data_IF_921155231134
#
_entry.id   IF_921155231134
#
_cell.length_a   1.000
_cell.length_b   1.000
_cell.length_c   1.000
_cell.angle_alpha   90.00
_cell.angle_beta   90.00
_cell.angle_gamma   90.00
#
_symmetry.space_group_name_H-M   'P 1'
#
loop_
_entity.id
_entity.type
_entity.pdbx_description
1 polymer ?
#
# COMPACT_ATOMS: atom_id res chain seq x y z
N UNK A 1 -54.79 14.51 -28.72
CA UNK A 1 -54.65 13.82 -27.20
C UNK A 1 -53.42 13.90 -26.61
N UNK A 2 -52.57 13.93 -26.22
CA UNK A 2 -51.71 14.51 -25.66
C UNK A 2 -51.37 13.28 -24.47
N UNK A 3 -50.63 11.89 -24.36
CA UNK A 3 -50.34 11.48 -23.22
C UNK A 3 -49.61 12.02 -22.32
N UNK A 4 -49.88 12.03 -20.83
CA UNK A 4 -49.48 12.26 -20.10
C UNK A 4 -48.60 11.42 -19.64
N UNK A 5 -47.20 11.35 -19.34
CA UNK A 5 -46.26 10.38 -18.88
C UNK A 5 -46.61 9.73 -17.74
N UNK A 6 -46.49 8.68 -16.95
CA UNK A 6 -47.52 7.89 -16.20
C UNK A 6 -46.59 8.52 -14.77
N UNK A 7 -47.20 8.66 -13.53
CA UNK A 7 -46.37 8.74 -12.52
C UNK A 7 -45.63 8.04 -11.88
N UNK A 8 -45.52 6.34 -12.26
CA UNK A 8 -44.48 5.32 -12.02
C UNK A 8 -43.63 5.62 -12.24
N UNK A 9 -43.68 5.96 -14.28
CA UNK A 9 -42.09 6.62 -14.81
C UNK A 9 -41.22 7.27 -14.16
N UNK A 10 -41.85 8.88 -13.81
CA UNK A 10 -41.22 9.61 -12.57
C UNK A 10 -40.48 8.74 -11.49
N UNK A 11 -41.39 8.16 -10.70
CA UNK A 11 -40.83 7.21 -9.47
C UNK A 11 -40.10 6.34 -9.93
N UNK A 12 -39.82 5.80 -10.57
CA UNK A 12 -38.82 4.55 -11.10
C UNK A 12 -37.60 5.23 -11.58
N UNK A 13 -37.89 6.69 -12.30
CA UNK A 13 -36.50 7.52 -12.89
C UNK A 13 -35.81 8.51 -11.69
N UNK A 14 -36.74 8.44 -10.58
CA UNK A 14 -35.97 9.30 -9.31
C UNK A 14 -35.26 8.19 -8.59
N UNK A 15 -36.08 6.84 -8.42
CA UNK A 15 -34.94 5.92 -7.28
C UNK A 15 -34.01 5.39 -8.36
N UNK A 16 -33.95 5.50 -9.62
CA UNK A 16 -32.76 5.11 -9.86
C UNK A 16 -31.62 5.75 -9.63
N UNK A 17 -32.04 7.35 -9.44
CA UNK A 17 -30.91 8.63 -9.55
C UNK A 17 -30.23 8.47 -7.77
N UNK A 18 -31.21 8.31 -7.24
CA UNK A 18 -31.02 8.17 -5.58
C UNK A 18 -30.24 6.71 -5.35
N UNK A 19 -30.04 5.72 -6.58
CA UNK A 19 -29.12 4.95 -6.07
C UNK A 19 -27.97 4.81 -6.49
N UNK A 20 -27.74 5.78 -7.83
CA UNK A 20 -26.54 6.28 -8.71
C UNK A 20 -25.73 7.10 -7.21
N UNK A 21 -26.30 7.89 -6.75
CA UNK A 21 -25.59 9.05 -6.02
C UNK A 21 -25.15 8.62 -4.78
N UNK A 22 -25.82 7.11 -4.12
CA UNK A 22 -26.06 6.84 -3.17
C UNK A 22 -24.30 5.78 -3.15
N UNK A 23 -24.23 4.85 -4.34
CA UNK A 23 -23.17 4.36 -4.96
C UNK A 23 -21.70 5.09 -4.58
N UNK A 24 -21.80 5.99 -5.79
CA UNK A 24 -20.89 7.42 -5.98
C UNK A 24 -20.22 7.65 -4.53
N UNK A 25 -21.21 8.10 -3.41
CA UNK A 25 -20.93 8.82 -2.49
C UNK A 25 -20.09 7.83 -0.95
N UNK A 26 -19.96 6.57 -1.66
CA UNK A 26 -19.78 5.22 -0.41
C UNK A 26 -18.72 4.85 -1.54
N UNK A 27 -18.26 5.05 -2.54
CA UNK A 27 -17.04 4.90 -3.26
C UNK A 27 -16.22 6.01 -2.97
N UNK A 28 -16.62 7.25 -2.96
CA UNK A 28 -15.52 8.03 -2.59
C UNK A 28 -15.28 8.48 -1.46
N UNK A 29 -15.70 7.89 -0.07
CA UNK A 29 -15.74 7.40 0.93
C UNK A 29 -14.73 6.67 1.65
N UNK A 30 -14.58 5.21 0.43
CA UNK A 30 -13.47 4.26 1.02
C UNK A 30 -12.16 4.67 -0.38
N UNK A 31 -12.49 5.59 -0.68
CA UNK A 31 -10.87 6.15 -1.48
C UNK A 31 -10.19 6.57 -0.52
N UNK A 32 -8.69 5.84 -0.58
CA UNK A 32 -7.39 6.02 0.32
C UNK A 32 -6.14 6.52 -0.59
N UNK A 33 -6.46 6.59 -1.33
CA UNK A 33 -5.33 7.46 -2.75
C UNK A 33 -5.59 7.46 -4.08
N UNK A 34 -4.31 8.04 -4.60
CA UNK A 34 -4.44 7.86 -6.05
C UNK A 34 -2.85 6.75 -6.89
N UNK A 35 -3.51 6.67 -7.70
CA UNK A 35 -2.43 6.11 -8.63
C UNK A 35 -1.16 7.39 -8.92
N UNK A 36 0.02 7.61 -8.67
CA UNK A 36 0.92 8.89 -8.79
C UNK A 36 1.52 7.92 -10.30
N UNK A 37 2.47 7.31 -10.39
CA UNK A 37 3.18 6.69 -11.21
C UNK A 37 2.85 5.17 -11.63
N UNK A 38 2.88 5.07 -13.10
CA UNK A 38 2.50 3.62 -13.31
C UNK A 38 3.54 3.14 -14.47
N UNK A 39 4.92 2.43 -14.39
CA UNK A 39 5.62 1.60 -15.85
C UNK A 39 5.04 0.46 -16.07
N UNK A 40 4.87 0.17 -17.42
CA UNK A 40 4.33 -0.84 -17.84
C UNK A 40 3.20 -1.69 -17.21
N UNK A 41 2.82 -2.99 -17.78
CA UNK A 41 1.19 -3.68 -16.41
C UNK A 41 1.03 -3.74 -15.39
N UNK A 42 0.48 -2.80 -14.71
CA UNK A 42 -0.40 -2.86 -13.34
C UNK A 42 -2.12 -2.86 -13.56
N UNK A 43 -2.55 -3.19 -12.28
CA UNK A 43 -3.49 -3.50 -11.83
C UNK A 43 -4.46 -3.20 -10.73
N UNK A 44 -4.99 -2.32 -10.75
CA UNK A 44 -6.21 -2.51 -9.23
C UNK A 44 -7.31 -3.50 -9.20
N UNK A 45 -7.33 -4.20 -8.34
CA UNK A 45 -8.19 -5.20 -7.86
C UNK A 45 -9.36 -4.91 -6.91
N UNK A 46 -10.94 -4.94 -7.53
CA UNK A 46 -11.24 -4.17 -6.13
C UNK A 46 -12.43 -5.35 -6.17
N UNK A 47 -13.32 -5.29 -5.74
CA UNK A 47 -14.36 -6.14 -5.45
C UNK A 47 -15.09 -6.50 -6.72
N UNK A 48 -15.04 -5.28 -7.21
CA UNK A 48 -16.22 -5.05 -8.53
C UNK A 48 -15.09 -5.76 -10.06
N UNK A 49 -13.60 -5.94 -9.65
CA UNK A 49 -12.96 -7.00 -10.77
C UNK A 49 -11.44 -6.13 -10.71
N UNK A 50 -10.98 -6.58 -11.60
CA UNK A 50 -9.64 -5.66 -12.19
C UNK A 50 -9.51 -5.16 -12.99
N UNK A 51 -8.86 -3.94 -13.26
CA UNK A 51 -8.87 -2.57 -14.29
C UNK A 51 -7.46 -1.95 -14.15
N UNK A 52 -7.05 -1.46 -15.58
CA UNK A 52 -5.59 -1.40 -15.76
C UNK A 52 -5.01 -0.42 -14.98
N UNK A 53 -4.01 -0.49 -13.79
CA UNK A 53 -3.82 1.28 -13.38
C UNK A 53 -3.32 2.21 -14.31
N UNK A 54 -3.92 3.54 -13.86
CA UNK A 54 -3.17 4.64 -15.09
C UNK A 54 -3.47 5.77 -13.66
N UNK A 55 -2.48 6.84 -14.34
CA UNK A 55 -2.21 7.57 -13.55
C UNK A 55 -3.63 8.58 -13.12
N UNK A 56 -3.95 9.20 -11.77
CA UNK A 56 -4.74 9.65 -10.79
C UNK A 56 -6.12 8.65 -10.79
N UNK A 57 -5.80 7.33 -11.50
CA UNK A 57 -6.72 6.12 -10.96
C UNK A 57 -7.60 6.11 -9.25
N UNK A 58 -8.55 6.37 -8.70
CA UNK A 58 -8.15 6.17 -7.81
C UNK A 58 -7.89 5.20 -6.78
N UNK A 59 -7.82 4.81 -5.95
CA UNK A 59 -7.34 3.42 -5.13
C UNK A 59 -8.22 3.64 -3.82
N UNK A 60 -8.61 2.89 -3.25
CA UNK A 60 -9.71 2.14 -2.55
C UNK A 60 -9.37 1.49 -0.83
N UNK A 61 -9.62 1.38 -0.49
CA UNK A 61 -9.92 0.62 1.05
C UNK A 61 -10.06 -1.18 0.73
N UNK A 62 -9.28 -2.11 0.88
CA UNK A 62 -8.96 -3.23 0.49
C UNK A 62 -8.94 -3.79 -1.13
N UNK A 63 -8.82 -2.57 -1.82
CA UNK A 63 -8.09 -2.73 -3.56
C UNK A 63 -6.91 -4.05 -3.15
N UNK A 64 -6.43 -4.17 -3.87
CA UNK A 64 -4.94 -5.35 -4.48
C UNK A 64 -4.42 -4.61 -5.52
N UNK A 65 -3.20 -3.56 -4.92
CA UNK A 65 -2.45 -3.33 -6.10
C UNK A 65 -1.40 -4.55 -6.69
N UNK A 66 -1.23 -5.10 -7.92
CA UNK A 66 -0.93 -5.57 -8.60
C UNK A 66 0.13 -5.59 -9.60
N UNK A 67 1.38 -6.00 -9.96
CA UNK A 67 2.30 -5.24 -11.23
C UNK A 67 2.55 -6.64 -11.81
N UNK A 68 3.12 -6.88 -13.16
CA UNK A 68 3.33 -7.56 -14.26
C UNK A 68 4.67 -7.39 -13.94
N UNK A 69 5.75 -8.11 -15.12
CA UNK A 69 6.79 -8.13 -15.60
C UNK A 69 7.50 -7.05 -15.44
N UNK A 70 8.69 -6.54 -15.20
CA UNK A 70 9.51 -4.98 -15.73
C UNK A 70 8.19 -3.68 -15.38
N UNK A 71 7.28 -3.73 -14.46
CA UNK A 71 6.13 -3.15 -14.14
C UNK A 71 6.84 -2.65 -12.94
N UNK A 72 6.49 -0.56 -12.54
CA UNK A 72 6.48 -0.32 -11.52
C UNK A 72 5.13 0.21 -11.08
N UNK A 73 4.77 -0.18 -9.87
CA UNK A 73 3.07 1.10 -9.59
C UNK A 73 3.57 2.26 -8.45
N UNK A 74 3.28 3.11 -8.84
CA UNK A 74 3.53 4.31 -6.94
C UNK A 74 1.72 4.42 -6.99
N UNK A 75 1.51 4.40 -5.75
CA UNK A 75 0.63 5.06 -5.13
C UNK A 75 0.85 6.28 -3.71
N UNK A 76 0.02 7.32 -4.21
CA UNK A 76 -0.06 8.02 -3.51
C UNK A 76 -0.98 8.02 -2.26
N UNK A 77 -1.05 7.68 -0.83
CA UNK A 77 -2.38 8.09 -0.07
C UNK A 77 -2.56 9.71 0.27
N UNK A 78 -3.96 9.45 0.80
CA UNK A 78 -4.58 10.96 1.14
C UNK A 78 -3.51 11.73 2.23
N UNK A 79 -3.01 11.14 3.05
CA UNK A 79 -1.64 11.00 4.42
C UNK A 79 -0.53 11.70 3.69
N UNK A 80 -0.34 11.35 1.91
CA UNK A 80 1.48 11.58 1.52
C UNK A 80 2.07 10.85 1.42
N UNK A 81 1.72 9.38 2.46
CA UNK A 81 2.52 8.23 2.08
C UNK A 81 2.87 7.68 0.71
N UNK A 82 3.82 7.48 0.50
CA UNK A 82 4.14 7.04 -0.61
C UNK A 82 4.41 5.22 -0.82
N UNK A 83 3.66 4.80 -1.60
CA UNK A 83 4.12 3.25 -1.58
C UNK A 83 4.61 2.85 -3.45
N UNK A 84 5.54 2.12 -3.23
CA UNK A 84 5.86 2.38 -4.37
C UNK A 84 6.40 0.29 -4.87
N UNK A 85 6.03 -0.07 -5.56
CA UNK A 85 5.32 -1.38 -6.15
C UNK A 85 7.12 -1.85 -7.50
N UNK A 86 7.63 -3.04 -6.95
CA UNK A 86 8.52 -3.28 -7.78
C UNK A 86 7.66 -4.74 -8.64
N UNK A 87 8.65 -5.06 -9.74
CA UNK A 87 7.65 -6.26 -10.78
C UNK A 87 7.02 -7.82 -9.70
N UNK A 88 6.53 -7.79 -10.22
CA UNK A 88 5.70 -9.21 -9.78
C UNK A 88 5.11 -9.01 -8.46
N UNK A 89 4.99 -7.99 -8.20
CA UNK A 89 4.42 -7.32 -6.60
C UNK A 89 2.67 -7.79 -6.82
N UNK A 90 2.40 -7.68 -4.90
CA UNK A 90 1.25 -7.63 -4.80
C UNK A 90 1.05 -7.62 -3.31
N UNK A 91 0.24 -6.35 -3.34
CA UNK A 91 -0.67 -5.45 -2.02
C UNK A 91 -1.49 -5.07 -1.98
N UNK A 92 -2.31 -5.51 -0.60
CA UNK A 92 -3.56 -5.40 -0.06
C UNK A 92 -4.10 -4.31 0.86
N UNK A 93 -4.31 -3.35 0.48
CA UNK A 93 -4.60 -2.04 1.52
C UNK A 93 -5.75 -2.76 2.49
N UNK A 94 -5.35 -3.51 3.43
CA UNK A 94 -5.82 -3.81 4.61
C UNK A 94 -6.69 -3.17 5.29
N UNK A 95 -5.96 -1.87 5.62
CA UNK A 95 -6.69 -0.88 6.33
C UNK A 95 -6.09 0.91 5.95
N UNK A 96 -6.83 1.42 6.55
CA UNK A 96 -6.75 3.01 6.23
C UNK A 96 -7.62 3.78 6.98
N UNK A 97 -6.94 4.71 8.45
CA UNK A 97 -7.45 5.60 8.78
C UNK A 97 -6.60 6.90 8.53
N UNK A 98 -7.50 7.82 8.47
CA UNK A 98 -6.08 9.31 8.26
C UNK A 98 -7.33 10.08 9.02
N UNK A 99 -7.27 10.78 10.19
CA UNK A 99 -8.28 11.76 10.60
C UNK A 99 -7.33 12.50 11.68
N UNK A 100 -6.96 13.60 10.67
CA UNK A 100 -5.88 15.11 11.41
C UNK A 100 -6.56 15.52 12.85
N UNK A 101 -8.15 15.74 12.80
CA UNK A 101 -9.02 16.40 13.43
C UNK A 101 -9.12 15.68 14.61
N UNK A 102 -8.91 14.30 14.81
CA UNK A 102 -8.66 13.30 16.13
C UNK A 102 -7.43 13.48 16.37
N UNK A 103 -6.73 13.23 15.20
CA UNK A 103 -5.38 12.91 15.50
C UNK A 103 -5.39 11.42 15.72
N UNK A 104 -5.99 10.73 15.01
CA UNK A 104 -5.85 9.23 15.08
C UNK A 104 -5.50 9.05 13.32
N UNK A 105 -4.44 7.84 13.10
CA UNK A 105 -3.90 7.47 11.92
C UNK A 105 -3.56 6.14 12.30
N UNK A 106 -4.33 5.13 11.01
CA UNK A 106 -4.03 3.57 10.77
C UNK A 106 -3.72 2.99 9.65
N UNK A 107 -2.36 2.62 9.08
CA UNK A 107 -2.11 2.23 7.88
C UNK A 107 -1.56 0.39 7.78
N UNK A 108 -2.15 -0.41 7.75
CA UNK A 108 -2.05 -1.90 7.54
C UNK A 108 -2.04 -2.58 5.69
N UNK A 109 -0.81 -2.83 5.76
CA UNK A 109 -0.57 -3.16 4.15
C UNK A 109 -0.21 -4.70 4.29
N UNK A 110 -0.87 -5.53 3.24
CA UNK A 110 -0.18 -7.13 3.36
C UNK A 110 0.28 -7.28 2.14
N UNK A 111 1.37 -7.20 1.93
CA UNK A 111 2.20 -7.42 1.23
C UNK A 111 2.43 -8.99 0.86
N UNK A 112 1.73 -9.20 -0.14
CA UNK A 112 2.17 -10.97 -0.28
C UNK A 112 3.56 -11.12 -1.20
N UNK A 113 3.78 -10.75 -2.11
CA UNK A 113 4.59 -11.03 -3.25
C UNK A 113 5.37 -9.35 -3.72
N UNK A 114 6.76 -10.10 -4.04
CA UNK A 114 7.52 -8.87 -4.90
C UNK A 114 8.28 -8.03 -3.78
N UNK A 115 8.88 -7.11 -4.68
CA UNK A 115 9.36 -6.00 -3.87
C UNK A 115 8.73 -4.62 -3.62
N UNK A 116 8.61 -3.93 -2.64
CA UNK A 116 8.16 -2.86 -2.39
C UNK A 116 8.88 -1.61 -1.29
N UNK A 117 8.67 -0.14 -1.70
CA UNK A 117 9.16 0.60 -1.09
C UNK A 117 7.91 1.51 -0.18
N UNK A 118 8.44 1.65 1.13
CA UNK A 118 6.93 2.50 1.72
C UNK A 118 7.88 3.78 1.93
N UNK A 119 7.26 4.88 1.93
CA UNK A 119 7.62 6.25 2.86
C UNK A 119 6.25 6.98 3.59
N UNK A 120 6.45 6.94 4.81
CA UNK A 120 5.51 7.49 5.67
C UNK A 120 5.29 8.87 5.18
N UNK A 121 4.69 9.40 4.97
CA UNK A 121 3.57 10.59 5.13
C UNK A 121 3.23 11.38 6.38
N UNK A 122 1.96 12.13 6.82
CA UNK A 122 1.75 13.15 7.46
C UNK A 122 0.95 11.80 8.64
N UNK A 123 0.81 10.73 8.75
CA UNK A 123 0.25 10.17 9.18
C UNK A 123 1.37 9.70 10.49
N UNK A 124 2.07 10.31 10.04
CA UNK A 124 3.11 9.97 11.62
C UNK A 124 3.08 10.83 12.50
N UNK A 125 2.48 12.14 12.31
CA UNK A 125 2.31 13.15 12.46
C UNK A 125 0.95 13.12 13.98
N UNK A 126 -0.02 11.82 13.88
CA UNK A 126 -1.24 11.58 14.45
C UNK A 126 -0.26 11.01 15.55
N UNK A 127 -1.51 11.71 16.94
CA UNK A 127 -1.32 11.30 18.19
C UNK A 127 -1.30 10.04 18.60
N UNK A 128 -1.77 9.34 17.85
CA UNK A 128 -2.30 7.82 17.67
C UNK A 128 -2.31 7.12 16.41
N UNK A 129 -0.81 6.97 16.01
CA UNK A 129 -0.88 6.32 14.89
C UNK A 129 0.00 4.93 15.12
N UNK A 130 -1.08 4.04 14.11
CA UNK A 130 -0.45 3.05 13.62
C UNK A 130 -0.13 2.33 12.12
N UNK A 131 1.48 2.02 12.06
CA UNK A 131 1.64 1.65 10.93
C UNK A 131 2.42 0.21 10.94
N UNK A 132 1.15 -0.57 9.88
CA UNK A 132 2.00 -2.04 9.89
C UNK A 132 2.30 -2.31 8.34
N UNK A 133 3.46 -3.42 8.07
CA UNK A 133 2.98 -3.99 6.29
C UNK A 133 3.31 -5.33 6.97
N UNK A 134 2.69 -6.91 7.01
CA UNK A 134 2.56 -7.72 7.34
C UNK A 134 2.84 -8.26 5.39
N UNK A 135 3.84 -9.36 6.09
CA UNK A 135 4.60 -9.88 4.90
C UNK A 135 4.57 -11.54 4.86
N UNK A 136 4.77 -12.21 4.19
CA UNK A 136 4.83 -13.83 4.37
C UNK A 136 5.72 -14.49 5.31
N UNK A 137 7.03 -13.05 5.79
CA UNK A 137 8.28 -13.95 6.39
C UNK A 137 7.76 -13.16 7.74
N UNK A 138 7.09 -11.65 7.85
CA UNK A 138 7.51 -10.65 9.07
C UNK A 138 6.24 -9.81 8.71
N UNK A 139 5.91 -9.62 9.99
CA UNK A 139 5.18 -8.14 10.61
C UNK A 139 6.32 -6.89 10.65
N UNK A 140 6.04 -6.03 9.77
CA UNK A 140 7.23 -4.68 9.67
C UNK A 140 6.09 -3.32 10.51
N UNK A 141 6.70 -3.64 11.56
CA UNK A 141 5.48 -2.10 12.22
C UNK A 141 7.09 -1.09 12.20
N UNK A 142 5.86 0.12 12.00
CA UNK A 142 6.89 1.65 11.14
C UNK A 142 6.24 2.41 11.78
N UNK A 143 7.66 3.56 12.08
CA UNK A 143 7.33 4.44 13.22
C UNK A 143 8.45 5.74 11.98
N UNK A 144 7.34 6.64 11.21
CA UNK A 144 7.71 7.91 10.67
C UNK A 144 9.16 7.20 9.85
N UNK A 145 9.01 6.28 9.26
CA UNK A 145 9.94 5.46 8.19
C UNK A 145 10.36 5.85 6.68
N UNK A 146 10.76 5.62 5.94
CA UNK A 146 10.71 5.01 5.24
C UNK A 146 12.05 3.84 4.89
N UNK A 147 11.58 3.01 4.41
CA UNK A 147 12.05 1.13 4.04
C UNK A 147 11.47 0.43 2.93
N UNK A 148 12.73 -0.21 2.08
CA UNK A 148 12.45 -1.04 1.07
C UNK A 148 12.19 -2.73 2.03
N UNK A 149 11.34 -3.25 1.34
CA UNK A 149 10.96 -4.78 1.52
C UNK A 149 11.13 -6.31 0.40
N UNK A 150 11.53 -6.66 0.40
CA UNK A 150 11.10 -7.92 -0.61
C UNK A 150 12.26 -8.64 -0.65
N UNK A 151 11.97 -9.64 -1.66
CA UNK A 151 12.94 -10.66 -2.33
C UNK A 151 14.14 -10.62 -2.94
N UNK A 152 15.27 -10.88 -2.33
CA UNK A 152 16.65 -10.46 -3.21
C UNK A 152 17.72 -11.85 -3.11
N UNK A 153 18.53 -12.17 -2.56
CA UNK A 153 18.78 -13.73 -2.32
C UNK A 153 18.39 -14.47 -1.10
N UNK A 154 17.42 -13.52 -0.10
CA UNK A 154 16.92 -13.69 0.81
C UNK A 154 15.88 -12.85 0.50
N UNK A 155 14.22 -13.27 1.48
CA UNK A 155 13.58 -12.21 1.73
C UNK A 155 14.16 -10.75 2.82
N UNK A 156 14.47 -9.66 2.51
CA UNK A 156 15.44 -8.64 3.24
C UNK A 156 14.11 -7.47 3.49
N UNK A 157 14.82 -6.76 4.72
CA UNK A 157 14.07 -5.35 5.26
C UNK A 157 15.27 -4.33 5.00
N UNK A 158 15.11 -3.50 4.44
CA UNK A 158 16.40 -2.53 4.88
C UNK A 158 15.92 -0.89 5.28
N UNK A 159 16.23 -0.74 6.03
CA UNK A 159 15.67 1.16 6.41
C UNK A 159 16.60 1.98 6.36
N UNK A 160 16.09 2.66 4.95
CA UNK A 160 16.48 4.15 4.48
C UNK A 160 16.13 5.25 5.38
N UNK A 161 14.95 5.53 6.30
CA UNK A 161 14.65 6.51 7.11
C UNK A 161 13.84 6.01 8.31
N UNK A 162 14.42 6.75 9.89
CA UNK A 162 13.63 6.31 10.69
C UNK A 162 14.08 5.28 11.45
N UNK A 163 12.76 4.36 11.55
CA UNK A 163 12.89 3.30 12.04
C UNK A 163 11.87 2.24 12.25
N UNK A 164 12.28 0.75 12.04
CA UNK A 164 11.05 0.04 11.97
C UNK A 164 11.60 -1.59 13.20
N UNK A 165 10.88 -2.14 13.26
CA UNK A 165 10.46 -3.31 14.20
C UNK A 165 10.59 -4.08 12.83
N UNK A 166 10.86 -4.98 12.56
CA UNK A 166 10.95 -6.44 12.15
C UNK A 166 10.83 -7.72 12.99
N UNK A 167 9.10 -8.02 12.68
CA UNK A 167 8.89 -9.44 13.85
C UNK A 167 7.96 -10.57 13.45
N UNK A 168 8.54 -11.74 13.76
CA UNK A 168 7.77 -12.85 13.29
C UNK A 168 7.49 -14.05 14.31
N UNK A 169 7.33 -14.93 14.09
CA UNK A 169 6.96 -15.86 15.69
C UNK A 169 8.12 -16.30 16.28
N UNK A 170 9.21 -16.53 15.37
CA UNK A 170 10.69 -16.79 16.31
C UNK A 170 11.45 -15.46 16.70
N UNK A 171 11.29 -14.23 16.52
CA UNK A 171 12.01 -13.29 17.25
C UNK A 171 11.17 -11.66 16.23
N UNK A 172 12.08 -10.96 17.52
CA UNK A 172 11.99 -9.75 16.54
C UNK A 172 13.55 -8.62 16.58
N UNK A 173 13.63 -7.82 15.62
CA UNK A 173 14.81 -6.81 15.54
C UNK A 173 14.34 -5.86 15.21
N UNK A 174 14.98 -4.55 15.30
CA UNK A 174 15.03 -3.30 15.23
C UNK A 174 15.93 -2.85 14.23
N UNK A 175 16.05 -1.78 13.50
CA UNK A 175 16.44 -1.34 12.70
C UNK A 175 16.44 0.25 13.07
N UNK A 176 17.26 0.59 13.10
CA UNK A 176 17.81 2.25 13.99
C UNK A 176 18.53 3.20 12.89
N UNK A 177 19.31 2.56 12.04
CA UNK A 177 20.22 3.36 11.35
C UNK A 177 19.79 3.67 10.16
N UNK A 178 20.51 3.87 9.28
CA UNK A 178 20.27 3.91 7.63
C UNK A 178 21.19 3.27 6.92
N UNK A 179 20.84 2.43 6.00
CA UNK A 179 21.28 1.45 5.64
C UNK A 179 21.48 0.30 6.24
N UNK A 180 20.89 0.19 7.62
CA UNK A 180 20.96 -1.32 8.16
C UNK A 180 19.63 -1.77 7.65
N UNK A 181 19.93 -3.24 7.41
CA UNK A 181 18.58 -4.57 6.80
C UNK A 181 19.25 -5.32 7.86
N UNK A 182 17.98 -6.69 7.77
CA UNK A 182 18.00 -7.75 8.11
C UNK A 182 17.56 -8.92 6.98
N UNK A 183 17.58 -9.75 7.25
CA UNK A 183 17.28 -10.70 6.27
C UNK A 183 16.30 -11.83 6.96
N UNK A 184 15.42 -12.16 6.21
CA UNK A 184 14.71 -13.50 6.69
C UNK A 184 14.96 -14.99 6.61
N UNK A 185 15.77 -15.98 6.94
CA UNK A 185 15.23 -16.80 5.85
C UNK A 185 14.17 -17.70 5.51
N UNK A 186 13.79 -17.77 6.53
CA UNK A 186 12.10 -18.33 6.21
C UNK A 186 10.96 -17.72 7.09
N UNK A 187 9.70 -17.74 7.36
CA UNK A 187 8.38 -17.51 8.03
C UNK A 187 8.42 -18.04 9.58
N UNK A 188 9.61 -19.03 9.54
CA UNK A 188 9.61 -20.06 10.87
C UNK A 188 11.37 -19.86 11.58
N UNK A 189 11.98 -19.07 10.82
CA UNK A 189 12.97 -18.74 11.44
C UNK A 189 13.22 -17.22 12.11
N UNK A 190 13.94 -16.50 13.03
CA UNK A 190 13.93 -15.27 13.10
C UNK A 190 14.54 -14.30 11.75
N UNK A 191 13.89 -13.33 12.34
CA UNK A 191 14.75 -12.36 11.42
C UNK A 191 16.37 -12.06 12.09
N UNK A 192 17.30 -11.87 10.57
CA UNK A 192 18.65 -11.74 11.29
C UNK A 192 19.07 -10.63 12.31
N UNK A 193 20.20 -10.28 12.45
CA UNK A 193 20.57 -9.39 13.57
C UNK A 193 20.78 -8.09 12.82
N UNK A 194 20.50 -6.93 12.83
CA UNK A 194 20.84 -5.96 12.05
C UNK A 194 22.31 -5.93 12.03
N UNK A 195 22.44 -5.47 10.18
CA UNK A 195 23.93 -5.43 10.15
C UNK A 195 23.86 -3.57 8.54
N UNK A 196 24.41 -3.41 9.02
CA UNK A 196 24.53 -2.47 7.69
C UNK A 196 24.72 -3.19 6.31
N UNK A 197 24.10 -2.60 5.19
CA UNK A 197 24.42 -3.60 3.82
C UNK A 197 24.97 -3.21 3.12
N UNK A 198 26.00 -3.77 2.14
CA UNK A 198 27.35 -3.45 1.57
C UNK A 198 26.52 -2.57 0.37
N UNK A 199 26.73 -1.73 0.04
CA UNK A 199 26.75 -0.69 -0.87
C UNK A 199 26.19 -1.28 -2.29
N UNK A 200 26.57 -2.22 -2.83
CA UNK A 200 26.51 -3.39 -3.86
C UNK A 200 24.49 -3.97 -3.92
N UNK A 201 24.29 -4.65 -2.26
CA UNK A 201 23.29 -4.98 -2.02
C UNK A 201 21.76 -3.82 -1.83
N UNK A 202 22.51 -3.32 -1.35
CA UNK A 202 21.50 -1.81 -1.02
C UNK A 202 21.05 -0.88 -2.64
N UNK A 203 22.11 -1.25 -3.77
CA UNK A 203 21.54 -0.84 -4.85
C UNK A 203 20.86 -1.84 -5.58
N UNK A 204 20.69 -2.90 -6.18
CA UNK A 204 19.67 -3.89 -5.91
C UNK A 204 18.37 -3.86 -5.00
N UNK A 205 18.34 -3.44 -4.21
CA UNK A 205 17.09 -3.48 -3.30
C UNK A 205 16.52 -2.21 -4.13
N UNK A 206 16.97 -1.44 -3.90
CA UNK A 206 16.36 0.14 -4.64
C UNK A 206 16.22 0.24 -6.38
N UNK A 207 17.10 -0.65 -7.02
CA UNK A 207 16.79 -0.97 -8.47
C UNK A 207 15.28 -1.51 -8.29
N UNK A 208 15.12 -2.69 -7.76
CA UNK A 208 13.56 -3.36 -7.68
C UNK A 208 12.65 -2.77 -7.54
N UNK A 209 12.74 -1.39 -7.25
CA UNK A 209 11.60 -0.41 -6.95
C UNK A 209 11.91 1.29 -7.79
N UNK A 210 12.94 1.33 -8.33
CA UNK A 210 13.40 2.27 -8.89
C UNK A 210 12.03 2.78 -9.83
N UNK A 211 11.33 3.69 -10.13
CA UNK A 211 10.70 4.60 -11.20
C UNK A 211 12.00 5.05 -12.45
N UNK A 212 11.63 5.05 -13.88
CA UNK A 212 12.41 5.66 -14.77
C UNK A 212 11.94 6.73 -15.30
#
# INVERSE_FOLDING_TARGET
>A
MRALPSLLAFLAALALRLNVYGAQAAEDASRVGVVDKVENEAQVISASGAVTATVGAPVHLKDELRTGANARLQVTFLDETQLTLGEHASVVIDRYVYDPDRGIGETVLQATKGAFRFATGRIKEMKDSNIAVSTPFADIAVRGTEFWGGPLDKYGVLLLKGKVTVSNQAGSVMLGKPGQGTDIPSALDPPGAPTTWPAGKVARAIATVALH
#
